data_IF_258577142615
#
_entry.id   IF_258577142615
#
_cell.length_a   1.000
_cell.length_b   1.000
_cell.length_c   1.000
_cell.angle_alpha   90.00
_cell.angle_beta   90.00
_cell.angle_gamma   90.00
#
_symmetry.space_group_name_H-M   'P 1'
#
loop_
_entity.id
_entity.type
_entity.pdbx_description
1 polymer ?
#
# COMPACT_ATOMS: atom_id res chain seq x y z
N UNK A 1 -55.03 22.59 26.32
CA UNK A 1 -54.77 21.34 27.33
C UNK A 1 -53.93 19.78 26.39
N UNK A 2 -53.10 19.55 26.54
CA UNK A 2 -52.32 17.79 26.28
C UNK A 2 -52.62 17.65 24.82
N UNK A 3 -51.93 17.18 24.12
CA UNK A 3 -50.36 16.48 24.68
C UNK A 3 -49.76 16.35 23.10
N UNK A 4 -48.15 16.55 22.51
CA UNK A 4 -48.00 16.20 21.25
C UNK A 4 -47.19 14.60 21.43
N UNK A 5 -47.23 13.96 20.23
CA UNK A 5 -47.40 12.74 19.93
C UNK A 5 -45.95 12.91 19.07
N UNK A 6 -44.35 13.02 19.59
CA UNK A 6 -43.29 12.74 18.34
C UNK A 6 -43.16 10.97 18.49
N UNK A 7 -43.06 10.61 17.14
CA UNK A 7 -43.09 9.00 16.87
C UNK A 7 -41.44 9.85 16.58
N UNK A 8 -40.60 9.17 17.62
CA UNK A 8 -39.11 8.70 17.52
C UNK A 8 -38.59 7.53 16.10
N UNK A 9 -38.15 7.91 15.27
CA UNK A 9 -37.68 7.03 14.31
C UNK A 9 -36.67 6.51 14.81
N UNK A 10 -36.48 4.98 14.88
CA UNK A 10 -35.19 4.26 15.57
C UNK A 10 -34.45 4.64 14.21
N UNK A 11 -33.41 5.31 14.35
CA UNK A 11 -31.90 4.94 12.96
C UNK A 11 -31.75 3.37 13.47
N UNK A 12 -31.91 2.46 12.69
CA UNK A 12 -31.73 0.99 12.42
C UNK A 12 -30.18 1.43 12.04
N UNK A 13 -29.04 1.11 12.68
CA UNK A 13 -27.49 1.92 12.60
C UNK A 13 -27.04 0.07 12.28
N UNK A 14 -26.65 -0.22 11.53
CA UNK A 14 -26.38 -1.45 10.91
C UNK A 14 -25.16 -1.92 11.71
N UNK A 15 -25.06 -3.22 12.05
CA UNK A 15 -24.08 -4.21 13.59
C UNK A 15 -23.53 -5.09 12.36
N UNK A 16 -22.59 -4.92 11.25
CA UNK A 16 -21.90 -5.58 10.70
C UNK A 16 -20.63 -5.53 10.32
N UNK A 17 -19.91 -4.73 10.97
CA UNK A 17 -18.73 -3.63 10.20
C UNK A 17 -17.28 -4.43 10.91
N UNK A 18 -17.01 -5.01 12.14
CA UNK A 18 -15.92 -5.14 12.88
C UNK A 18 -15.61 -6.51 12.41
N UNK A 19 -16.50 -7.06 11.59
CA UNK A 19 -16.36 -8.43 11.49
C UNK A 19 -15.78 -9.12 10.21
N UNK A 20 -15.33 -8.07 9.20
CA UNK A 20 -15.15 -7.98 7.73
C UNK A 20 -13.56 -7.73 7.54
N UNK A 21 -13.54 -7.15 8.74
CA UNK A 21 -11.87 -6.92 8.55
C UNK A 21 -10.73 -8.27 8.65
N UNK A 22 -11.32 -8.94 9.74
CA UNK A 22 -10.39 -9.62 9.67
C UNK A 22 -10.73 -11.12 8.71
N UNK A 23 -11.98 -10.80 8.22
CA UNK A 23 -12.02 -11.81 7.02
C UNK A 23 -11.12 -12.01 5.36
N UNK A 24 -11.10 -10.22 5.68
CA UNK A 24 -10.83 -9.62 4.14
C UNK A 24 -9.09 -9.91 4.93
N UNK A 25 -8.70 -9.64 5.73
CA UNK A 25 -6.84 -9.98 6.03
C UNK A 25 -6.73 -11.61 6.26
N UNK A 26 -7.29 -12.45 6.07
CA UNK A 26 -7.00 -13.56 5.65
C UNK A 26 -7.08 -14.11 4.44
N UNK A 27 -8.39 -13.59 3.79
CA UNK A 27 -8.34 -13.48 2.12
C UNK A 27 -6.75 -12.70 1.58
N UNK A 28 -6.83 -11.66 1.43
CA UNK A 28 -5.22 -11.28 1.40
C UNK A 28 -3.99 -11.89 1.53
N UNK A 29 -3.79 -12.34 2.61
CA UNK A 29 -3.00 -13.70 2.91
C UNK A 29 -2.86 -14.75 2.64
N UNK A 30 -4.47 -15.53 2.11
CA UNK A 30 -4.34 -16.05 1.47
C UNK A 30 -3.97 -15.91 -0.26
N UNK A 31 -4.50 -15.10 -0.56
CA UNK A 31 -3.87 -14.57 -2.26
C UNK A 31 -2.43 -14.04 -2.20
N UNK A 32 -1.42 -14.02 -1.18
CA UNK A 32 -0.12 -14.05 -1.23
C UNK A 32 0.05 -15.40 -1.67
N UNK A 33 -0.75 -16.38 -1.93
CA UNK A 33 -0.23 -18.32 -2.28
C UNK A 33 -1.03 -18.20 -3.63
N UNK A 34 -1.70 -17.91 -4.16
CA UNK A 34 -2.65 -18.26 -5.11
C UNK A 34 -2.06 -16.88 -6.34
N UNK A 35 -2.17 -17.49 -7.46
CA UNK A 35 -2.16 -16.92 -8.75
C UNK A 35 -3.53 -16.87 -9.50
N UNK A 36 -4.18 -15.53 -9.70
CA UNK A 36 -5.70 -15.90 -11.24
C UNK A 36 -4.52 -15.67 -12.44
N UNK A 37 -5.32 -16.37 -13.28
CA UNK A 37 -4.56 -15.93 -14.63
C UNK A 37 -5.50 -15.53 -15.81
N UNK A 38 -5.39 -14.93 -16.45
CA UNK A 38 -6.46 -14.39 -17.42
C UNK A 38 -5.75 -12.99 -17.93
N UNK A 39 -7.32 -11.88 -18.78
CA UNK A 39 -7.14 -11.06 -19.46
C UNK A 39 -7.01 -9.49 -17.93
N UNK A 40 -6.40 -8.76 -18.18
CA UNK A 40 -6.00 -7.73 -16.63
C UNK A 40 -6.06 -6.67 -17.62
N UNK A 41 -7.15 -5.30 -17.41
CA UNK A 41 -6.60 -3.99 -17.80
C UNK A 41 -6.22 -3.25 -16.76
N UNK A 42 -5.05 -2.87 -16.53
CA UNK A 42 -4.33 -2.44 -16.04
C UNK A 42 -3.70 -0.92 -16.36
N UNK A 43 -4.51 0.38 -15.19
CA UNK A 43 -4.27 1.77 -15.79
C UNK A 43 -3.63 2.46 -14.65
N UNK A 44 -2.67 3.36 -14.84
CA UNK A 44 -1.49 3.63 -13.49
C UNK A 44 -1.67 5.12 -14.37
N UNK A 45 -2.60 6.01 -13.53
CA UNK A 45 -1.97 7.53 -13.56
C UNK A 45 -1.30 8.69 -12.82
N UNK A 46 -0.84 7.88 -11.75
CA UNK A 46 0.19 8.68 -10.93
C UNK A 46 1.61 7.81 -10.96
N UNK A 47 2.65 8.98 -11.33
CA UNK A 47 2.78 10.19 -11.59
C UNK A 47 2.56 10.35 -12.75
N UNK A 48 2.04 10.94 -13.66
CA UNK A 48 1.35 11.09 -14.63
C UNK A 48 1.79 10.62 -15.85
N UNK A 49 1.74 9.33 -16.41
CA UNK A 49 1.90 8.93 -18.22
C UNK A 49 0.83 9.37 -18.99
N UNK A 50 1.47 9.48 -20.41
CA UNK A 50 1.15 9.59 -21.18
C UNK A 50 0.12 8.51 -22.01
N UNK A 51 0.94 6.97 -21.84
CA UNK A 51 0.29 5.64 -21.82
C UNK A 51 0.04 5.01 -20.62
N UNK A 52 -1.16 5.31 -19.89
CA UNK A 52 -1.17 5.26 -18.21
C UNK A 52 -1.78 3.57 -18.32
N UNK A 53 -2.52 2.56 -19.58
CA UNK A 53 -3.14 1.44 -19.56
C UNK A 53 -2.21 0.86 -20.16
N UNK A 54 -2.31 -0.48 -19.59
CA UNK A 54 -1.73 -1.89 -20.37
C UNK A 54 -2.70 -2.94 -19.93
N UNK A 55 -2.50 -3.79 -20.82
CA UNK A 55 -3.26 -5.17 -20.73
C UNK A 55 -2.01 -6.32 -20.36
N UNK A 56 -2.41 -6.63 -19.17
CA UNK A 56 -1.54 -8.59 -18.50
C UNK A 56 -1.97 -9.00 -17.98
N UNK A 57 -1.64 -10.64 -18.13
CA UNK A 57 -1.97 -11.97 -17.87
C UNK A 57 -2.58 -12.31 -16.46
N UNK A 58 -1.88 -11.15 -15.54
CA UNK A 58 -2.55 -11.30 -13.62
C UNK A 58 -2.50 -10.21 -13.70
N UNK A 59 -3.43 -9.91 -11.87
CA UNK A 59 -3.29 -8.71 -11.69
C UNK A 59 -1.63 -8.08 -10.76
N UNK A 60 -1.68 -7.26 -11.17
CA UNK A 60 -0.71 -6.53 -10.13
C UNK A 60 -0.50 -6.52 -9.06
N UNK A 61 0.66 -7.22 -8.60
CA UNK A 61 0.56 -7.41 -7.04
C UNK A 61 0.31 -5.86 -6.03
N UNK A 62 -0.41 -6.05 -5.22
CA UNK A 62 -0.38 -5.22 -4.17
C UNK A 62 0.42 -5.92 -3.21
N UNK A 63 1.13 -4.99 -2.50
CA UNK A 63 1.50 -5.56 -0.91
C UNK A 63 0.78 -5.27 0.28
N UNK A 64 0.21 -6.03 0.94
CA UNK A 64 -0.39 -5.68 2.03
C UNK A 64 0.39 -5.96 2.89
N UNK A 65 0.48 -5.43 4.50
CA UNK A 65 1.02 -5.52 5.69
C UNK A 65 -0.26 -5.82 6.66
N UNK A 66 -0.39 -6.99 6.84
CA UNK A 66 -1.94 -7.69 7.54
C UNK A 66 -1.89 -6.51 9.16
N UNK A 67 -0.79 -6.27 9.51
CA UNK A 67 -0.68 -6.10 11.31
C UNK A 67 -1.10 -4.32 10.76
N UNK A 68 0.00 -3.58 10.01
CA UNK A 68 -0.84 -1.86 9.62
C UNK A 68 -2.02 -2.16 9.10
N UNK A 69 -2.41 -2.67 8.33
CA UNK A 69 -3.79 -2.80 7.78
C UNK A 69 -4.88 -2.60 8.88
N UNK A 70 -4.90 -3.46 9.92
CA UNK A 70 -5.41 -3.58 10.78
C UNK A 70 -5.62 -2.91 11.53
N UNK A 71 -4.60 -1.68 11.88
CA UNK A 71 -3.51 -0.60 12.89
C UNK A 71 -4.33 1.04 12.19
N UNK A 72 -4.20 0.61 10.48
CA UNK A 72 -4.02 1.86 10.12
C UNK A 72 -5.27 2.29 9.03
N UNK A 73 -6.25 1.23 9.22
CA UNK A 73 -7.20 1.44 7.76
C UNK A 73 -8.75 1.22 8.60
N UNK A 74 -9.74 1.72 8.26
CA UNK A 74 -10.66 1.36 8.75
C UNK A 74 -11.56 0.96 7.08
N UNK A 75 -12.29 -0.14 7.50
CA UNK A 75 -13.53 -0.60 6.30
C UNK A 75 -14.57 -0.31 6.25
N UNK A 76 -14.64 0.09 5.06
CA UNK A 76 -15.99 1.11 4.57
C UNK A 76 -17.27 0.05 4.37
N UNK A 77 -18.12 -0.12 3.84
CA UNK A 77 -19.48 -1.03 4.04
C UNK A 77 -19.07 -1.41 2.55
N UNK A 78 -18.95 -3.12 2.86
CA UNK A 78 -18.94 -3.88 1.53
C UNK A 78 -19.84 -4.10 0.65
N UNK A 79 -19.68 -3.67 -0.55
CA UNK A 79 -21.12 -3.94 -1.35
C UNK A 79 -20.63 -5.27 -2.29
N UNK A 80 -21.92 -5.42 -2.43
CA UNK A 80 -21.54 -7.16 -3.77
C UNK A 80 -21.61 -6.37 -4.72
N UNK A 81 -20.60 -6.98 -6.34
CA UNK A 81 -20.12 -6.47 -7.20
C UNK A 81 -20.35 -7.87 -7.72
N UNK A 82 -19.84 -7.06 -9.27
CA UNK A 82 -19.65 -8.29 -10.39
C UNK A 82 -18.12 -8.09 -10.87
N UNK A 83 -17.08 -8.65 -11.55
CA UNK A 83 -15.82 -8.13 -11.66
C UNK A 83 -15.50 -9.77 -12.62
N UNK A 84 -15.63 -9.74 -14.09
CA UNK A 84 -15.65 -10.68 -14.95
C UNK A 84 -16.43 -11.68 -15.17
N UNK A 85 -17.55 -11.00 -14.99
CA UNK A 85 -18.76 -12.07 -14.48
C UNK A 85 -18.97 -13.07 -13.19
N UNK A 86 -17.73 -13.05 -12.61
CA UNK A 86 -17.74 -13.39 -11.39
C UNK A 86 -18.71 -12.37 -10.14
N UNK A 87 -19.15 -12.76 -9.74
CA UNK A 87 -19.59 -12.45 -8.05
C UNK A 87 -18.15 -12.35 -7.29
N UNK A 88 -18.57 -10.49 -7.10
CA UNK A 88 -17.26 -9.92 -5.76
C UNK A 88 -18.00 -9.68 -4.94
N UNK A 89 -17.21 -9.54 -4.01
CA UNK A 89 -17.33 -8.19 -2.93
C UNK A 89 -16.27 -7.44 -2.40
N UNK A 90 -16.91 -6.10 -2.84
CA UNK A 90 -16.34 -5.30 -3.05
C UNK A 90 -15.39 -4.46 -1.56
N UNK A 91 -14.46 -4.28 -1.16
CA UNK A 91 -14.12 -3.63 0.02
C UNK A 91 -13.56 -2.81 0.10
N UNK A 92 -14.13 -1.28 0.93
CA UNK A 92 -13.58 0.00 0.57
C UNK A 92 -12.55 0.23 1.56
N UNK A 93 -11.07 0.56 1.63
CA UNK A 93 -10.19 0.63 2.76
C UNK A 93 -9.68 2.12 2.36
N UNK A 94 -10.62 2.48 4.26
CA UNK A 94 -10.31 4.51 4.05
C UNK A 94 -8.66 4.76 5.03
N UNK A 95 -7.39 5.00 5.13
CA UNK A 95 -6.61 5.40 5.74
C UNK A 95 -6.48 6.17 6.74
N UNK A 96 -6.24 5.60 8.15
CA UNK A 96 -6.40 6.92 9.27
C UNK A 96 -5.24 8.20 8.70
N UNK A 97 -4.18 8.09 8.16
CA UNK A 97 -3.85 9.12 7.21
C UNK A 97 -4.73 9.47 6.36
N UNK A 98 -5.40 10.89 6.72
CA UNK A 98 -6.20 11.30 5.53
C UNK A 98 -5.48 11.81 4.85
N UNK A 99 -3.93 12.10 4.72
CA UNK A 99 -3.53 12.56 2.93
C UNK A 99 -2.78 11.13 2.11
N UNK A 100 -3.40 10.21 2.62
CA UNK A 100 -2.68 8.43 2.20
C UNK A 100 -3.85 8.52 1.13
N UNK A 101 -3.49 7.54 -0.14
CA UNK A 101 -4.22 6.97 -0.79
C UNK A 101 -5.66 5.87 -0.20
N UNK A 102 -6.75 5.99 -0.86
CA UNK A 102 -7.63 5.37 -0.47
C UNK A 102 -7.65 3.82 -1.00
N UNK A 103 -8.28 3.06 -0.93
CA UNK A 103 -8.19 1.48 -1.86
C UNK A 103 -9.51 0.99 -1.68
N UNK A 104 -9.63 0.50 -2.94
CA UNK A 104 -10.93 -0.67 -3.27
C UNK A 104 -10.43 -2.08 -3.67
N UNK A 105 -10.90 -2.47 -3.24
CA UNK A 105 -10.43 -3.88 -3.17
C UNK A 105 -11.61 -5.16 -3.53
N UNK A 106 -11.87 -5.83 -4.96
CA UNK A 106 -12.69 -6.69 -5.23
C UNK A 106 -12.76 -7.97 -5.02
N UNK A 107 -13.19 -8.87 -4.27
CA UNK A 107 -12.45 -10.42 -3.83
C UNK A 107 -13.63 -11.14 -4.49
N UNK A 108 -13.34 -12.02 -5.21
CA UNK A 108 -14.41 -13.61 -5.49
C UNK A 108 -14.70 -13.64 -4.72
N UNK A 109 -16.02 -14.11 -4.72
CA UNK A 109 -16.65 -14.33 -3.30
C UNK A 109 -16.67 -16.01 -3.02
N UNK A 110 -16.37 -16.72 -4.00
CA UNK A 110 -16.38 -18.21 -4.33
C UNK A 110 -14.83 -18.82 -4.13
N UNK A 111 -13.45 -18.14 -4.89
CA UNK A 111 -11.94 -18.22 -4.88
C UNK A 111 -11.39 -17.67 -3.21
N UNK A 112 -12.00 -16.62 -3.13
CA UNK A 112 -11.15 -15.86 -1.85
C UNK A 112 -10.32 -15.10 -2.12
N UNK A 113 -10.30 -14.65 -3.52
CA UNK A 113 -9.35 -14.41 -4.63
C UNK A 113 -8.93 -12.73 -4.79
N UNK A 114 -8.43 -11.75 -5.02
CA UNK A 114 -8.80 -10.35 -5.57
C UNK A 114 -8.67 -10.58 -7.25
N UNK A 115 -10.09 -9.91 -7.69
CA UNK A 115 -10.12 -10.01 -8.93
C UNK A 115 -10.00 -8.56 -9.86
N UNK A 116 -9.53 -7.25 -8.67
CA UNK A 116 -9.84 -5.62 -9.12
C UNK A 116 -8.61 -5.44 -7.89
N UNK A 117 -8.27 -4.24 -8.02
CA UNK A 117 -7.76 -2.85 -6.80
C UNK A 117 -8.00 -1.75 -7.76
N UNK A 118 -8.39 -0.96 -6.83
CA UNK A 118 -8.56 0.63 -7.65
C UNK A 118 -7.47 1.50 -6.17
N UNK A 119 -7.17 2.42 -6.37
CA UNK A 119 -6.32 3.33 -5.56
C UNK A 119 -6.35 4.34 -5.85
N UNK A 120 -7.16 5.22 -4.93
CA UNK A 120 -8.03 6.74 -5.19
C UNK A 120 -7.01 7.63 -4.46
N UNK A 121 -6.35 8.71 -4.89
CA UNK A 121 -5.75 9.91 -3.78
C UNK A 121 -6.73 10.77 -2.80
N UNK A 122 -6.33 11.04 -1.61
CA UNK A 122 -6.89 12.05 -0.85
C UNK A 122 -8.21 12.93 -1.56
N UNK A 123 -8.27 12.98 -2.72
CA UNK A 123 -8.77 14.20 -3.19
C UNK A 123 -9.90 12.98 -3.64
N UNK A 124 -10.15 12.06 -4.08
CA UNK A 124 -10.70 11.12 -4.75
C UNK A 124 -10.41 10.78 -6.47
N UNK A 125 -9.32 11.52 -6.95
CA UNK A 125 -8.80 11.19 -8.28
C UNK A 125 -7.92 9.96 -8.19
N UNK A 126 -8.12 9.18 -9.28
CA UNK A 126 -8.35 7.65 -9.76
C UNK A 126 -6.40 7.82 -10.05
N UNK A 127 -5.80 7.06 -9.28
CA UNK A 127 -4.38 7.44 -9.12
C UNK A 127 -3.46 5.72 -10.13
N UNK A 128 -4.81 4.73 -9.34
CA UNK A 128 -4.49 2.67 -10.22
C UNK A 128 -5.89 2.45 -10.05
N UNK A 129 -5.85 1.75 -11.52
CA UNK A 129 -7.01 0.84 -11.09
C UNK A 129 -6.42 -0.47 -11.92
N UNK A 130 -6.73 -1.78 -11.67
CA UNK A 130 -6.27 -3.15 -12.55
C UNK A 130 -7.72 -3.97 -11.93
N UNK A 131 -7.42 -4.43 -13.26
CA UNK A 131 -9.44 -5.34 -12.95
C UNK A 131 -9.15 -6.92 -14.47
N UNK A 132 -9.21 -7.94 -13.90
CA UNK A 132 -10.06 -8.43 -14.24
C UNK A 132 -10.97 -8.43 -15.21
N UNK A 133 -10.88 -8.40 -17.08
CA UNK A 133 -11.89 -8.64 -18.29
C UNK A 133 -12.18 -9.74 -18.56
N UNK A 134 -11.53 -11.07 -17.91
CA UNK A 134 -11.85 -12.23 -18.34
C UNK A 134 -10.37 -13.20 -17.42
N UNK A 135 -11.55 -14.03 -16.72
CA UNK A 135 -10.31 -15.18 -16.01
C UNK A 135 -10.51 -16.34 -16.66
N UNK A 136 -9.70 -17.23 -16.56
CA UNK A 136 -9.25 -18.44 -17.15
C UNK A 136 -9.97 -19.34 -16.69
N UNK A 137 -8.64 -20.19 -15.45
CA UNK A 137 -9.33 -21.34 -14.83
C UNK A 137 -9.15 -20.77 -13.34
N UNK A 138 -9.84 -22.01 -12.54
CA UNK A 138 -9.52 -21.79 -11.05
C UNK A 138 -7.82 -21.25 -10.37
N UNK A 139 -7.91 -20.24 -9.47
CA UNK A 139 -6.46 -19.79 -8.60
C UNK A 139 -5.67 -20.80 -8.62
N UNK A 140 -4.11 -21.05 -8.75
CA UNK A 140 -3.22 -21.97 -8.84
C UNK A 140 -2.61 -21.69 -7.27
N UNK A 141 -1.68 -22.14 -7.05
CA UNK A 141 -0.66 -21.98 -6.10
C UNK A 141 0.76 -21.26 -6.78
N UNK A 142 1.08 -20.66 -5.88
CA UNK A 142 2.14 -19.78 -6.48
C UNK A 142 3.28 -20.62 -5.55
N UNK A 143 4.52 -20.47 -7.13
CA UNK A 143 5.56 -21.12 -6.58
C UNK A 143 6.62 -20.44 -5.49
N UNK A 144 6.63 -18.88 -5.56
CA UNK A 144 7.46 -18.33 -4.86
C UNK A 144 6.38 -17.08 -3.99
N UNK A 145 6.44 -17.54 -2.38
CA UNK A 145 6.05 -16.65 -1.01
C UNK A 145 6.47 -15.21 -1.26
N UNK A 146 5.81 -14.49 -0.64
CA UNK A 146 6.03 -12.71 -0.40
C UNK A 146 7.49 -13.14 0.26
N UNK A 147 7.88 -11.52 -0.51
CA UNK A 147 9.59 -11.12 -0.15
C UNK A 147 9.50 -11.11 1.37
N UNK A 148 10.20 -11.25 2.04
CA UNK A 148 10.42 -11.25 3.47
C UNK A 148 10.16 -9.80 4.16
N UNK A 149 9.57 -9.39 4.74
CA UNK A 149 8.97 -8.45 5.62
C UNK A 149 10.07 -8.35 6.36
N UNK A 150 10.11 -7.12 7.28
CA UNK A 150 11.51 -7.05 8.18
C UNK A 150 10.66 -6.38 9.75
N UNK A 151 9.21 -6.63 10.03
CA UNK A 151 8.97 -6.18 11.19
C UNK A 151 9.33 -6.14 12.86
N UNK A 152 10.76 -5.19 12.59
CA UNK A 152 10.52 -4.92 14.40
C UNK A 152 10.93 -3.60 14.60
N UNK A 153 11.02 -3.53 15.90
CA UNK A 153 11.06 -2.16 16.74
C UNK A 153 12.66 -2.17 16.00
N UNK A 154 13.46 -2.86 16.10
CA UNK A 154 15.08 -3.13 15.81
C UNK A 154 15.10 -2.51 14.41
N UNK A 155 14.47 -2.96 13.62
CA UNK A 155 14.72 -2.11 12.18
C UNK A 155 14.36 -0.93 12.12
N UNK A 156 12.99 -0.47 12.64
CA UNK A 156 12.77 0.74 12.92
C UNK A 156 13.66 2.12 13.60
N UNK A 157 13.99 1.48 14.95
CA UNK A 157 15.24 1.69 15.50
C UNK A 157 16.63 1.98 14.17
N UNK A 158 16.90 1.46 13.68
CA UNK A 158 17.91 1.31 13.10
C UNK A 158 17.78 2.16 11.99
N UNK A 159 16.60 2.36 11.07
CA UNK A 159 16.46 3.25 10.05
C UNK A 159 16.27 4.86 10.82
N UNK A 160 15.74 4.75 11.78
CA UNK A 160 16.02 6.31 12.62
C UNK A 160 17.16 6.79 13.01
N UNK A 161 17.88 6.15 13.64
CA UNK A 161 19.53 5.89 13.83
C UNK A 161 20.31 6.18 12.66
N UNK A 162 19.88 5.42 11.67
CA UNK A 162 20.76 5.29 10.03
C UNK A 162 20.41 6.93 9.77
N UNK A 163 19.15 7.97 9.77
CA UNK A 163 18.72 8.98 9.42
C UNK A 163 17.98 9.71 10.45
N UNK A 164 19.25 10.16 11.22
CA UNK A 164 18.69 11.10 12.36
C UNK A 164 18.13 12.11 11.85
N UNK A 165 16.81 12.71 12.68
CA UNK A 165 15.84 13.85 12.02
C UNK A 165 14.84 13.00 11.01
N UNK A 166 14.83 11.73 10.44
CA UNK A 166 13.41 11.45 9.13
C UNK A 166 12.58 11.55 10.67
N UNK A 167 11.21 11.81 9.86
CA UNK A 167 10.29 11.87 10.29
C UNK A 167 9.35 11.35 9.86
N UNK A 168 8.80 9.83 10.14
CA UNK A 168 7.59 8.77 9.48
C UNK A 168 6.74 9.92 9.51
N UNK A 169 6.04 9.53 8.34
CA UNK A 169 4.29 9.70 7.83
C UNK A 169 3.22 9.21 8.53
N UNK A 170 2.40 10.18 9.20
CA UNK A 170 1.24 9.23 10.60
C UNK A 170 0.83 7.47 9.59
N UNK A 171 0.74 6.73 10.84
CA UNK A 171 0.57 5.27 9.83
C UNK A 171 1.53 4.39 9.52
N UNK A 172 2.65 5.33 8.77
CA UNK A 172 3.84 4.51 8.05
C UNK A 172 5.04 3.78 9.07
N UNK A 173 5.50 2.82 8.97
CA UNK A 173 6.70 2.17 8.94
C UNK A 173 7.31 1.53 8.34
N UNK A 174 9.09 1.61 8.30
CA UNK A 174 10.05 0.59 7.40
C UNK A 174 9.53 -0.79 7.34
N UNK A 175 9.44 -1.38 6.53
CA UNK A 175 8.46 -2.78 6.48
C UNK A 175 9.82 -4.04 5.72
N UNK A 176 10.60 -2.92 4.82
CA UNK A 176 11.58 -3.68 3.98
C UNK A 176 12.84 -3.10 3.85
N UNK A 177 13.99 -3.72 3.47
CA UNK A 177 14.71 -3.12 2.95
C UNK A 177 15.62 -3.70 1.86
N UNK A 178 16.17 -3.01 0.59
CA UNK A 178 16.47 -3.87 -0.50
C UNK A 178 17.49 -2.98 -1.21
N UNK A 179 18.88 -3.63 -1.45
CA UNK A 179 19.76 -2.75 -2.32
C UNK A 179 19.15 -2.87 -3.93
N UNK A 180 19.20 -1.79 -4.21
CA UNK A 180 18.64 -1.56 -5.49
C UNK A 180 19.89 -1.05 -6.74
N UNK A 181 19.89 -1.13 -7.49
CA UNK A 181 20.31 0.06 -8.65
C UNK A 181 20.71 1.15 -8.30
N UNK A 182 19.81 1.50 -7.58
CA UNK A 182 19.20 3.19 -7.38
C UNK A 182 20.19 3.58 -6.02
N UNK A 183 20.80 2.50 -5.40
CA UNK A 183 21.29 2.54 -3.77
C UNK A 183 19.97 1.66 -2.61
N UNK A 184 20.37 2.22 -1.73
CA UNK A 184 19.39 1.38 0.07
C UNK A 184 18.42 1.91 -0.61
N UNK A 185 17.16 0.85 -0.92
CA UNK A 185 15.87 1.37 -0.24
C UNK A 185 14.99 0.49 0.69
N UNK A 186 14.81 1.81 1.15
CA UNK A 186 13.24 1.25 3.07
C UNK A 186 11.99 1.97 2.77
N UNK A 187 11.68 -0.05 1.79
CA UNK A 187 10.04 0.64 1.93
C UNK A 187 9.57 1.29 3.13
N UNK A 188 8.75 2.18 3.01
CA UNK A 188 8.06 2.84 3.85
C UNK A 188 6.51 2.57 4.19
N UNK A 189 5.71 1.63 4.53
CA UNK A 189 4.23 1.26 4.45
C UNK A 189 3.63 1.55 5.77
N UNK A 190 2.00 2.10 5.22
CA UNK A 190 0.87 2.14 6.48
C UNK A 190 0.07 0.41 6.75
N UNK A 191 0.46 -0.61 5.56
CA UNK A 191 -0.62 -1.26 5.32
C UNK A 191 -0.39 -1.99 3.80
N UNK A 192 -0.52 -0.56 3.01
CA UNK A 192 -1.34 -0.58 1.72
C UNK A 192 -0.28 0.37 0.75
N UNK A 193 -0.18 1.66 1.48
CA UNK A 193 0.15 2.46 0.80
C UNK A 193 1.68 2.10 1.05
N UNK A 194 2.72 2.30 -0.31
CA UNK A 194 4.13 1.85 0.18
C UNK A 194 5.07 3.49 -0.17
N UNK A 195 6.12 3.98 0.71
CA UNK A 195 6.58 4.68 0.13
C UNK A 195 8.09 4.84 -0.17
N UNK A 196 8.66 4.48 -1.31
CA UNK A 196 10.33 4.08 -1.55
C UNK A 196 11.29 5.35 -0.94
N UNK A 197 11.77 5.43 0.35
CA UNK A 197 12.75 5.87 1.62
C UNK A 197 14.26 5.72 0.17
N UNK A 198 15.07 5.98 -0.20
CA UNK A 198 16.30 5.41 -0.74
C UNK A 198 17.20 6.37 -0.44
N UNK A 199 18.37 6.10 -0.54
CA UNK A 199 19.74 6.39 -0.08
C UNK A 199 20.73 6.11 -1.46
N UNK A 200 20.94 7.50 -1.83
CA UNK A 200 21.69 7.13 -2.96
C UNK A 200 22.88 7.88 -3.03
N UNK A 201 23.74 7.41 -4.44
CA UNK A 201 24.79 8.55 -4.54
C UNK A 201 24.79 9.51 -5.44
N UNK A 202 23.48 9.22 -6.70
CA UNK A 202 23.07 10.67 -7.61
C UNK A 202 22.06 10.66 -7.17
N UNK A 203 21.46 12.28 -7.55
CA UNK A 203 20.00 13.06 -7.17
C UNK A 203 19.20 12.06 -8.08
N UNK A 204 17.71 12.38 -7.83
CA UNK A 204 16.99 11.98 -9.23
C UNK A 204 15.84 13.50 -9.16
N UNK A 205 15.52 13.28 -10.71
CA UNK A 205 14.29 14.22 -11.22
C UNK A 205 13.43 14.99 -10.23
N UNK A 206 13.36 16.07 -9.53
CA UNK A 206 11.99 15.87 -8.71
C UNK A 206 11.14 16.26 -9.31
N UNK A 207 9.86 15.78 -9.16
CA UNK A 207 8.42 15.73 -9.36
C UNK A 207 7.27 15.07 -8.73
N UNK A 208 6.38 15.43 -9.50
CA UNK A 208 5.16 14.84 -8.88
C UNK A 208 5.47 13.33 -8.09
N UNK A 209 4.93 13.44 -6.72
CA UNK A 209 5.50 12.57 -5.82
C UNK A 209 6.78 12.04 -5.28
N UNK A 210 7.97 12.58 -5.50
CA UNK A 210 9.45 12.44 -5.90
C UNK A 210 9.55 14.27 -4.65
N UNK A 211 10.21 13.67 -3.62
CA UNK A 211 11.41 15.00 -2.85
C UNK A 211 12.24 14.14 -2.64
N UNK A 212 13.58 14.93 -3.04
CA UNK A 212 14.65 14.86 -2.98
C UNK A 212 15.71 15.82 -2.05
N UNK A 213 16.44 15.33 -1.15
CA UNK A 213 17.41 16.38 -1.12
C UNK A 213 18.65 16.09 -0.48
N UNK A 214 19.93 16.82 -0.35
CA UNK A 214 21.37 16.35 -0.67
C UNK A 214 21.55 16.03 1.09
N UNK A 215 22.58 15.22 1.77
CA UNK A 215 22.71 15.38 3.06
C UNK A 215 24.09 14.88 2.92
N UNK A 216 24.97 15.48 3.49
CA UNK A 216 26.89 15.69 3.53
C UNK A 216 27.28 15.11 1.83
N UNK A 217 27.58 13.83 1.84
CA UNK A 217 28.17 12.93 0.59
C UNK A 217 26.74 12.51 -0.31
N UNK A 218 25.79 12.77 0.03
CA UNK A 218 24.78 11.32 -0.33
C UNK A 218 23.04 11.88 -0.91
N UNK A 219 22.64 11.21 -0.90
CA UNK A 219 20.95 11.86 -1.84
C UNK A 219 20.51 11.13 -0.93
N UNK A 220 19.17 12.05 -0.48
CA UNK A 220 18.52 11.06 0.47
C UNK A 220 17.24 11.55 -0.48
N UNK A 221 15.85 10.55 -1.17
CA UNK A 221 14.68 11.02 -2.09
C UNK A 221 13.84 10.09 -1.38
N UNK A 222 12.52 10.61 -1.42
CA UNK A 222 11.37 10.01 -1.15
C UNK A 222 10.66 10.05 -2.57
N UNK A 223 10.15 8.91 -2.71
CA UNK A 223 8.99 8.81 -4.03
C UNK A 223 7.92 7.78 -3.33
N UNK A 224 6.93 8.66 -3.92
CA UNK A 224 5.21 7.96 -3.80
C UNK A 224 4.43 8.94 -3.45
N UNK A 225 2.72 8.24 -3.33
CA UNK A 225 1.39 9.09 -3.34
C UNK A 225 1.41 9.95 -1.90
N UNK A 226 1.76 10.53 -1.67
CA UNK A 226 1.75 11.78 -0.86
C UNK A 226 1.61 13.13 -1.54
N UNK A 227 1.08 13.90 -0.77
CA UNK A 227 1.47 15.41 -0.92
C UNK A 227 2.34 15.99 -0.87
N UNK A 228 3.53 16.80 -1.37
CA UNK A 228 4.37 17.28 -1.94
C UNK A 228 5.40 17.66 -0.24
N UNK A 229 4.10 18.82 0.25
CA UNK A 229 4.18 19.08 1.58
C UNK A 229 5.02 18.09 2.87
N UNK A 230 4.32 16.85 2.56
CA UNK A 230 4.15 16.06 3.41
C UNK A 230 5.79 15.64 3.17
N UNK A 231 5.64 14.62 2.19
CA UNK A 231 7.14 14.19 1.55
C UNK A 231 8.19 15.13 1.84
N UNK A 232 8.20 16.70 2.46
CA UNK A 232 8.92 17.49 2.48
C UNK A 232 9.61 17.17 3.93
N UNK A 233 8.24 17.39 5.04
CA UNK A 233 8.13 17.29 6.27
C UNK A 233 9.20 15.81 6.65
N UNK A 234 8.92 15.05 5.88
CA UNK A 234 9.98 13.59 5.96
C UNK A 234 10.89 13.95 6.31
N UNK A 235 11.65 14.60 5.17
CA UNK A 235 13.24 14.53 4.81
C UNK A 235 13.38 15.81 4.73
N UNK A 236 12.73 16.49 5.81
CA UNK A 236 13.29 18.45 6.13
C UNK A 236 14.19 18.13 7.51
N UNK A 237 14.32 17.27 8.08
CA UNK A 237 15.07 17.22 9.20
C UNK A 237 16.05 16.63 9.37
N UNK A 238 16.20 15.68 8.61
CA UNK A 238 17.86 14.58 8.17
C UNK A 238 18.84 15.61 8.37
N UNK A 239 19.54 15.10 9.35
CA UNK A 239 21.07 15.84 9.48
C UNK A 239 22.23 14.75 8.99
N UNK A 240 21.92 13.58 9.18
CA UNK A 240 23.21 12.95 8.63
C UNK A 240 22.71 11.62 7.78
N UNK A 241 23.67 10.73 7.10
CA UNK A 241 23.34 9.67 6.45
C UNK A 241 24.47 8.74 7.28
N UNK A 242 24.03 7.80 8.32
CA UNK A 242 24.67 6.81 8.90
C UNK A 242 24.39 5.27 8.68
N UNK A 243 24.73 5.06 7.00
CA UNK A 243 23.94 3.75 6.60
C UNK A 243 24.20 2.45 7.44
N UNK A 244 25.43 2.56 8.32
CA UNK A 244 26.45 1.24 9.24
C UNK A 244 24.97 1.28 10.48
N UNK A 245 24.07 1.77 10.92
CA UNK A 245 23.27 1.94 11.76
C UNK A 245 22.23 0.86 11.14
N UNK A 246 22.17 0.83 10.16
CA UNK A 246 21.26 -0.34 9.54
C UNK A 246 21.65 -1.76 9.84
N UNK A 247 22.74 -2.51 10.38
CA UNK A 247 23.59 -2.79 10.75
C UNK A 247 22.98 -4.15 9.38
N UNK A 248 22.88 -5.33 9.91
CA UNK A 248 22.41 -6.28 9.65
C UNK A 248 21.77 -6.79 8.40
N UNK A 249 20.75 -5.71 8.45
CA UNK A 249 19.42 -5.85 7.72
C UNK A 249 20.25 -5.23 6.32
N UNK A 250 21.33 -4.72 6.17
CA UNK A 250 22.48 -4.16 4.77
C UNK A 250 22.78 -5.83 4.09
N UNK A 251 22.59 -6.89 4.73
CA UNK A 251 23.36 -8.14 4.83
C UNK A 251 22.30 -9.01 4.57
N UNK A 252 21.63 -9.47 3.25
CA UNK A 252 22.11 -11.09 2.65
C UNK A 252 21.03 -10.95 1.79
N UNK A 253 20.56 -10.32 0.78
CA UNK A 253 20.00 -10.15 -0.79
C UNK A 253 20.67 -10.89 -1.94
N UNK A 254 21.75 -11.14 -1.83
CA UNK A 254 22.14 -12.30 -2.51
C UNK A 254 23.17 -13.56 -2.32
N UNK A 255 22.25 -14.36 -1.38
CA UNK A 255 22.50 -16.01 -1.47
C UNK A 255 21.25 -16.99 -1.98
N UNK A 256 21.83 -16.96 -3.15
CA UNK A 256 21.38 -18.04 -3.87
C UNK A 256 21.97 -17.75 -5.52
N UNK A 257 22.91 -18.77 -5.81
CA UNK A 257 23.74 -19.06 -6.93
C UNK A 257 22.61 -18.89 -8.31
#
# INVERSE_FOLDING_TARGET
MRFLLSAVLLAAFGVGHAQDLPALLQILRQAERFDVRGEVTSSVYFPPRANPTRTLDALPRVEFVPWLVRRNFTLGDAASDKVAGRDAKRFDLTPSNANASRWSIWVDVQWHVPLAYEERSPSGDLIRRASFERVQDAPRRRPNGSAARLPSAEFRRAVLAALPGLRLPSGFEPVRLLRSQRGLEIALSDGINVLALVIADRNVRVGEGVFARKVGARFVWLVGNLPEAQLRLVLGKISAVQQDKLGTFVSSADSNP
#
